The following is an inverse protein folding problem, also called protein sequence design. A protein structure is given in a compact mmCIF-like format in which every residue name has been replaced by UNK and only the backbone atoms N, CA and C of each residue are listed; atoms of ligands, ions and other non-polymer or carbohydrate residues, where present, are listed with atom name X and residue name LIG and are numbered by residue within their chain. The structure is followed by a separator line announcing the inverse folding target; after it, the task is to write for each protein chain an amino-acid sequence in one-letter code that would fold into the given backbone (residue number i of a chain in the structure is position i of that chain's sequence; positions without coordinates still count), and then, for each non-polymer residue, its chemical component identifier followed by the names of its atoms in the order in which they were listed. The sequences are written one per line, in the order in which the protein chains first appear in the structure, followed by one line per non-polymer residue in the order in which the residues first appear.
data_IF_369747533338
#
_entry.id   IF_369747533338
#
_cell.length_a   1.000
_cell.length_b   1.000
_cell.length_c   1.000
_cell.angle_alpha   90.00
_cell.angle_beta   90.00
_cell.angle_gamma   90.00
#
_symmetry.space_group_name_H-M   'P 1'
#
loop_
_entity.id
_entity.type
_entity.pdbx_description
1 polymer ?
#
# COMPACT_ATOMS: atom_id res chain seq x y z
N UNK A 1 56.28 46.81 -14.49
CA UNK A 1 55.13 46.70 -13.82
C UNK A 1 54.30 44.90 -14.04
N UNK A 2 54.85 44.23 -12.72
CA UNK A 2 54.76 42.69 -12.43
C UNK A 2 52.86 42.63 -12.20
N UNK A 3 52.18 42.33 -13.01
CA UNK A 3 50.65 41.78 -12.65
C UNK A 3 50.31 40.55 -12.08
N UNK A 4 49.77 40.62 -10.72
CA UNK A 4 49.58 40.14 -9.78
C UNK A 4 48.27 39.32 -10.09
N UNK A 5 47.88 38.15 -10.67
CA UNK A 5 46.32 37.68 -11.13
C UNK A 5 45.77 36.78 -9.82
N UNK A 6 45.37 37.71 -9.24
CA UNK A 6 44.20 37.17 -7.98
C UNK A 6 43.62 35.46 -8.53
N UNK A 7 43.93 34.48 -7.99
CA UNK A 7 42.93 33.27 -8.15
C UNK A 7 41.63 33.31 -6.69
N UNK A 8 40.57 33.96 -7.47
CA UNK A 8 39.42 33.40 -6.42
C UNK A 8 39.23 32.04 -6.79
N UNK A 9 39.55 31.12 -5.28
CA UNK A 9 38.70 30.00 -4.84
C UNK A 9 37.52 30.22 -4.82
N UNK A 10 36.36 29.72 -5.15
CA UNK A 10 35.40 29.36 -5.16
C UNK A 10 34.84 28.07 -4.34
N UNK A 11 35.02 28.05 -2.86
CA UNK A 11 34.70 26.80 -1.97
C UNK A 11 33.20 26.74 -2.40
N UNK A 12 32.62 25.61 -3.21
CA UNK A 12 31.44 25.01 -3.14
C UNK A 12 31.35 24.01 -1.59
N UNK A 13 30.63 24.98 -0.84
CA UNK A 13 30.16 24.09 0.32
C UNK A 13 29.07 23.10 -0.46
N UNK A 14 29.46 22.40 -0.35
CA UNK A 14 28.43 20.96 -0.59
C UNK A 14 27.68 20.78 1.23
N UNK A 15 26.53 20.89 1.24
CA UNK A 15 25.61 21.03 2.31
C UNK A 15 25.01 19.85 2.40
N UNK A 16 25.86 18.56 3.27
CA UNK A 16 25.59 17.25 3.40
C UNK A 16 24.29 17.49 4.31
N UNK A 17 23.14 17.59 3.29
CA UNK A 17 21.87 17.52 4.35
C UNK A 17 21.67 15.99 4.53
N UNK A 18 21.82 15.72 5.74
CA UNK A 18 21.82 14.53 6.53
C UNK A 18 20.22 14.20 5.91
N UNK A 19 20.19 12.83 5.45
CA UNK A 19 18.95 12.50 4.81
C UNK A 19 17.87 12.30 6.14
N UNK A 20 17.06 12.32 6.04
CA UNK A 20 16.06 12.20 6.65
C UNK A 20 16.00 10.66 7.74
N UNK A 21 15.93 11.07 8.79
CA UNK A 21 14.97 9.44 9.49
C UNK A 21 14.10 9.26 8.64
N UNK A 22 14.27 7.56 7.71
CA UNK A 22 12.76 7.23 7.59
C UNK A 22 12.35 6.07 9.00
N UNK A 23 11.09 5.65 9.19
CA UNK A 23 10.80 4.32 10.32
C UNK A 23 11.71 3.24 9.86
N UNK A 24 11.44 2.36 11.03
CA UNK A 24 11.98 1.11 10.97
C UNK A 24 10.99 0.45 9.53
N UNK A 25 10.77 -0.37 8.62
CA UNK A 25 9.20 -0.86 8.07
C UNK A 25 8.61 -2.04 8.85
N UNK A 26 9.29 -2.82 9.90
CA UNK A 26 8.61 -3.13 11.22
C UNK A 26 7.40 -2.32 11.84
N UNK A 27 7.62 -0.98 12.06
CA UNK A 27 7.02 0.25 12.50
C UNK A 27 6.38 1.25 11.81
N UNK A 28 6.27 0.81 10.32
CA UNK A 28 6.19 1.66 9.29
C UNK A 28 4.59 1.64 9.17
N UNK A 29 3.85 2.70 9.00
CA UNK A 29 2.47 2.54 8.40
C UNK A 29 2.01 2.92 6.76
N UNK A 30 1.12 2.45 6.12
CA UNK A 30 1.46 2.69 5.60
C UNK A 30 -0.11 3.55 4.78
N UNK A 31 0.36 4.41 3.91
CA UNK A 31 -1.32 5.35 3.35
C UNK A 31 -1.26 5.24 2.07
N UNK A 32 -2.60 4.60 1.59
CA UNK A 32 -2.68 4.51 0.12
C UNK A 32 -3.30 5.87 -0.69
N UNK A 33 -2.35 6.29 -1.60
CA UNK A 33 -2.76 7.63 -2.34
C UNK A 33 -3.26 7.28 -3.60
N UNK A 34 -4.81 7.76 -3.86
CA UNK A 34 -5.35 7.89 -4.90
C UNK A 34 -5.44 8.99 -5.29
N UNK A 35 -4.07 9.22 -6.90
CA UNK A 35 -3.92 10.52 -7.53
C UNK A 35 -4.77 10.99 -7.55
N UNK A 36 -5.82 10.72 -8.18
CA UNK A 36 -7.09 10.81 -9.50
C UNK A 36 -8.30 11.55 -8.32
N UNK A 37 -8.21 11.21 -7.16
CA UNK A 37 -8.85 11.67 -6.08
C UNK A 37 -8.67 12.70 -5.35
N UNK A 38 -7.12 12.21 -4.67
CA UNK A 38 -6.47 12.89 -4.21
C UNK A 38 -7.03 14.59 -4.00
N UNK A 39 -7.11 15.39 -4.85
CA UNK A 39 -7.19 16.59 -5.01
C UNK A 39 -7.76 17.29 -6.25
N UNK A 40 -8.56 18.06 -5.85
CA UNK A 40 -9.53 19.01 -7.00
C UNK A 40 -8.56 18.86 -8.82
N UNK A 41 -7.19 19.26 -8.14
CA UNK A 41 -6.67 18.98 -9.75
C UNK A 41 -6.65 17.32 -10.22
N UNK A 42 -6.04 16.15 -9.30
CA UNK A 42 -5.79 14.67 -9.86
C UNK A 42 -4.42 14.73 -10.10
N UNK A 43 -3.20 15.39 -9.80
CA UNK A 43 -2.36 15.50 -10.12
C UNK A 43 -1.24 15.11 -9.13
N UNK A 44 0.22 15.34 -9.46
CA UNK A 44 1.57 14.99 -9.22
C UNK A 44 1.73 16.15 -8.01
N UNK A 45 1.67 17.35 -9.26
CA UNK A 45 2.14 18.78 -8.66
C UNK A 45 1.28 19.36 -7.61
N UNK A 46 -0.20 18.69 -8.09
CA UNK A 46 -0.94 19.21 -6.69
C UNK A 46 -0.81 18.44 -5.21
N UNK A 47 -0.61 16.78 -5.52
CA UNK A 47 -0.55 15.67 -4.18
C UNK A 47 0.96 16.48 -3.82
N UNK A 48 1.89 16.72 -4.16
CA UNK A 48 3.03 17.18 -3.82
C UNK A 48 2.97 18.38 -2.62
N UNK A 49 2.33 19.02 -2.56
CA UNK A 49 1.69 20.07 -1.49
C UNK A 49 1.11 19.37 -0.53
N UNK A 50 0.58 18.22 -0.82
CA UNK A 50 0.10 17.42 0.71
C UNK A 50 0.71 16.58 1.36
N UNK A 51 2.21 15.82 0.92
CA UNK A 51 3.38 15.62 1.34
C UNK A 51 3.30 15.63 2.78
N UNK A 52 3.82 17.39 3.28
CA UNK A 52 4.17 17.78 4.99
C UNK A 52 2.43 17.21 5.46
N UNK A 53 1.36 17.34 5.05
CA UNK A 53 0.04 16.93 5.93
C UNK A 53 0.13 15.23 6.35
N UNK A 54 0.73 14.54 5.48
CA UNK A 54 0.85 13.23 5.57
C UNK A 54 1.84 12.87 6.60
N UNK A 55 3.42 13.95 6.22
CA UNK A 55 4.18 13.64 7.31
C UNK A 55 3.92 14.35 8.65
N UNK A 56 2.82 15.01 8.69
CA UNK A 56 2.72 15.85 9.91
C UNK A 56 1.28 14.49 10.35
N UNK A 57 0.90 13.84 9.59
CA UNK A 57 -0.35 12.58 10.33
C UNK A 57 1.01 11.16 10.87
N UNK A 58 1.91 11.24 10.91
CA UNK A 58 2.91 10.54 11.07
C UNK A 58 3.37 8.98 10.32
N UNK A 59 2.27 9.36 8.51
CA UNK A 59 2.93 8.53 7.38
C UNK A 59 4.45 7.82 7.34
N UNK A 60 4.38 6.35 7.14
CA UNK A 60 5.58 6.66 6.48
C UNK A 60 6.05 5.78 5.01
N UNK A 61 4.92 5.23 4.48
CA UNK A 61 5.23 4.36 3.21
C UNK A 61 3.30 5.50 2.69
N UNK A 62 4.24 6.15 1.11
CA UNK A 62 3.06 6.53 0.44
C UNK A 62 2.62 5.35 -0.66
N UNK A 63 1.98 4.38 -0.80
CA UNK A 63 1.42 3.76 -1.93
C UNK A 63 0.57 4.33 -2.60
N UNK A 64 0.68 4.65 -4.22
CA UNK A 64 0.33 5.37 -4.70
C UNK A 64 0.14 4.14 -5.84
N UNK A 65 -1.83 4.44 -6.18
CA UNK A 65 -2.58 3.57 -6.98
C UNK A 65 -1.69 3.80 -8.09
N UNK A 66 -2.08 2.84 -9.34
CA UNK A 66 -1.10 2.66 -10.54
C UNK A 66 -1.66 4.21 -10.96
N UNK A 67 -0.24 4.62 -11.93
CA UNK A 67 0.46 6.04 -11.86
C UNK A 67 0.64 5.99 -13.16
N UNK A 68 -0.14 4.97 -14.52
CA UNK A 68 0.50 4.15 -16.03
C UNK A 68 -0.48 4.73 -16.25
N UNK A 69 0.14 5.59 -18.06
CA UNK A 69 -1.10 5.46 -18.95
C UNK A 69 -2.62 4.29 -18.71
N UNK A 70 -3.56 4.72 -19.13
CA UNK A 70 -4.57 3.73 -19.33
C UNK A 70 -4.56 3.79 -20.23
N UNK A 71 -5.20 2.11 -20.58
CA UNK A 71 -5.96 1.91 -22.24
C UNK A 71 -7.26 2.54 -22.72
N UNK A 72 -7.31 2.62 -23.78
CA UNK A 72 -8.75 3.45 -24.40
C UNK A 72 -9.56 2.56 -24.88
N UNK A 73 -8.90 0.87 -25.50
CA UNK A 73 -9.99 -0.02 -26.01
C UNK A 73 -10.82 -1.06 -24.70
N UNK A 74 -11.89 -0.91 -25.01
CA UNK A 74 -12.74 -1.39 -23.73
C UNK A 74 -13.08 -0.73 -22.87
N UNK A 75 -12.34 0.60 -22.68
CA UNK A 75 -12.32 1.35 -21.64
C UNK A 75 -14.26 1.46 -20.79
N UNK A 76 -13.70 1.48 -19.18
CA UNK A 76 -14.87 1.38 -18.59
C UNK A 76 -14.89 2.55 -18.16
N UNK A 77 -16.39 3.16 -17.68
CA UNK A 77 -16.35 4.90 -17.30
C UNK A 77 -15.82 5.98 -18.35
N UNK A 78 -15.50 7.46 -18.12
CA UNK A 78 -14.77 8.11 -18.69
C UNK A 78 -13.30 8.17 -18.96
N UNK A 79 -12.53 7.94 -17.82
CA UNK A 79 -10.78 7.87 -17.46
C UNK A 79 -10.60 6.31 -17.40
N UNK A 80 -11.48 5.59 -17.31
CA UNK A 80 -11.02 3.93 -17.59
C UNK A 80 -10.38 3.11 -15.84
N UNK A 81 -10.47 2.23 -16.06
CA UNK A 81 -9.63 1.41 -14.75
C UNK A 81 -7.75 1.95 -14.85
N UNK A 82 -7.74 2.80 -13.46
CA UNK A 82 -6.26 2.42 -13.40
C UNK A 82 -5.48 0.96 -13.47
N UNK A 83 -5.87 0.10 -13.63
CA UNK A 83 -5.20 -1.01 -13.65
C UNK A 83 -5.60 -1.52 -15.19
N UNK A 84 -6.07 -1.10 -16.30
CA UNK A 84 -5.82 -1.02 -17.40
C UNK A 84 -4.47 -0.42 -18.02
N UNK A 85 -3.24 -0.98 -17.55
CA UNK A 85 -2.11 -0.42 -17.71
C UNK A 85 -1.71 -0.61 -19.82
N UNK A 86 -1.65 0.44 -20.08
CA UNK A 86 -0.85 0.98 -21.63
C UNK A 86 0.29 0.74 -21.91
N UNK A 87 1.32 1.64 -20.67
CA UNK A 87 2.20 1.90 -20.71
C UNK A 87 3.04 1.49 -19.51
N UNK A 88 4.18 0.60 -19.17
CA UNK A 88 4.61 0.41 -17.89
C UNK A 88 5.68 1.66 -17.27
N UNK A 89 6.55 1.97 -18.70
CA UNK A 89 7.59 2.80 -18.03
C UNK A 89 7.19 4.59 -18.26
N UNK A 90 5.70 5.11 -18.05
CA UNK A 90 5.34 6.06 -18.74
C UNK A 90 4.55 6.63 -17.36
N UNK A 91 4.05 7.80 -17.22
CA UNK A 91 3.14 8.52 -16.46
C UNK A 91 1.86 8.84 -16.90
N UNK A 92 0.51 8.32 -16.50
CA UNK A 92 -0.62 9.21 -16.84
C UNK A 92 -0.78 10.19 -17.13
N UNK A 93 -1.20 10.94 -18.42
CA UNK A 93 -0.96 12.35 -18.63
C UNK A 93 -1.94 12.97 -17.62
N UNK A 94 -2.97 12.13 -17.47
CA UNK A 94 -3.66 13.58 -16.28
C UNK A 94 -3.47 13.83 -15.09
N UNK A 95 -2.07 12.64 -14.54
CA UNK A 95 -1.43 13.02 -13.14
C UNK A 95 -0.53 14.03 -13.63
N UNK A 96 0.03 14.36 -14.72
CA UNK A 96 1.10 14.99 -15.37
C UNK A 96 2.72 13.98 -16.29
N UNK A 97 3.40 15.01 -15.97
CA UNK A 97 5.08 14.57 -16.69
C UNK A 97 5.62 13.26 -15.27
N UNK A 98 6.43 12.77 -16.31
CA UNK A 98 7.39 12.06 -15.49
C UNK A 98 8.76 13.03 -14.59
N UNK A 99 8.88 14.25 -14.82
CA UNK A 99 9.39 15.46 -14.35
C UNK A 99 8.43 15.50 -13.09
N UNK A 100 6.75 15.81 -12.82
CA UNK A 100 6.22 15.78 -12.02
C UNK A 100 6.22 15.00 -10.64
N UNK A 101 6.34 13.89 -11.59
CA UNK A 101 6.39 12.54 -10.57
C UNK A 101 8.26 12.46 -10.23
N UNK A 102 8.85 12.78 -10.58
CA UNK A 102 10.40 12.78 -10.02
C UNK A 102 10.57 14.02 -8.88
N UNK A 103 9.54 15.16 -8.94
CA UNK A 103 9.23 16.54 -8.16
C UNK A 103 8.65 15.60 -6.46
N UNK A 104 7.63 15.36 -7.38
CA UNK A 104 6.76 14.54 -5.51
C UNK A 104 7.74 13.47 -5.41
N UNK A 105 8.77 13.16 -5.92
CA UNK A 105 9.52 11.56 -5.36
C UNK A 105 10.48 12.27 -4.37
N UNK A 106 11.06 13.32 -4.82
CA UNK A 106 12.29 14.16 -4.28
C UNK A 106 11.49 15.14 -3.08
N UNK A 107 10.54 15.45 -3.52
CA UNK A 107 10.01 15.96 -1.94
C UNK A 107 9.28 14.69 -1.06
N UNK A 108 8.71 14.02 -1.38
CA UNK A 108 8.42 12.72 -0.67
C UNK A 108 9.96 12.09 0.40
N UNK A 109 10.84 11.98 -0.19
CA UNK A 109 11.99 11.67 0.02
C UNK A 109 12.70 12.33 1.52
N UNK A 110 12.46 13.81 0.80
CA UNK A 110 12.99 15.26 1.73
C UNK A 110 12.53 15.03 2.69
N UNK A 111 10.93 14.96 2.99
CA UNK A 111 9.92 14.63 4.03
C UNK A 111 10.45 13.68 5.28
N UNK A 112 11.14 12.91 4.30
CA UNK A 112 11.47 11.07 5.42
C UNK A 112 10.50 10.16 5.02
N UNK A 113 9.23 10.44 3.69
CA UNK A 113 8.46 9.16 3.46
C UNK A 113 8.84 8.10 2.81
N UNK A 114 8.94 7.36 2.34
CA UNK A 114 8.98 6.07 1.06
C UNK A 114 8.31 6.44 0.35
N UNK A 115 8.17 5.95 -1.08
CA UNK A 115 6.94 6.26 -2.13
C UNK A 115 7.31 5.07 -2.76
N UNK A 116 6.00 3.91 -2.67
CA UNK A 116 5.87 2.57 -3.37
C UNK A 116 4.91 2.60 -4.17
N UNK A 117 5.22 1.75 -6.07
CA UNK A 117 3.76 2.18 -6.38
C UNK A 117 3.37 1.05 -6.67
N UNK A 118 2.04 0.85 -6.86
CA UNK A 118 1.37 -0.25 -7.59
C UNK A 118 1.94 -0.99 -9.15
N UNK A 119 2.05 -2.27 -8.51
CA UNK A 119 2.44 -3.09 -10.11
C UNK A 119 1.56 -3.77 -10.67
N UNK A 120 0.59 -3.89 -11.70
CA UNK A 120 0.09 -4.69 -12.31
C UNK A 120 0.49 -5.76 -12.93
N UNK A 121 1.27 -6.96 -12.41
CA UNK A 121 2.18 -7.92 -13.17
C UNK A 121 1.23 -8.47 -13.77
N UNK A 122 -0.47 -9.17 -13.42
CA UNK A 122 -1.31 -10.17 -14.45
C UNK A 122 -1.44 -9.81 -15.77
N UNK A 123 -1.85 -8.39 -16.15
CA UNK A 123 -2.74 -7.94 -17.49
C UNK A 123 -2.25 -6.75 -17.89
N UNK A 124 -2.32 -6.25 -19.14
CA UNK A 124 -2.55 -5.08 -19.28
C UNK A 124 -3.88 -4.21 -19.65
N UNK A 125 -4.14 -3.16 -20.11
CA UNK A 125 -5.04 -2.85 -21.72
C UNK A 125 -4.72 -3.38 -23.25
N UNK A 126 -5.72 -3.92 -23.43
CA UNK A 126 -5.65 -4.58 -24.51
C UNK A 126 -5.11 -4.19 -25.90
N UNK A 127 -4.95 -2.63 -25.55
CA UNK A 127 -4.65 -1.56 -26.62
C UNK A 127 -2.86 -1.34 -25.94
N UNK A 128 -2.41 -1.53 -24.81
CA UNK A 128 -1.06 -1.55 -24.46
C UNK A 128 -0.03 -1.60 -25.08
N UNK A 129 1.06 -0.64 -25.01
CA UNK A 129 2.32 -0.75 -26.04
C UNK A 129 2.83 -2.03 -26.37
N UNK A 130 3.08 -3.24 -25.17
CA UNK A 130 3.25 -4.45 -25.92
C UNK A 130 2.34 -5.28 -26.30
N UNK A 131 1.56 -5.29 -26.66
CA UNK A 131 0.48 -5.67 -27.67
C UNK A 131 0.49 -5.30 -28.89
N UNK A 132 0.82 -4.01 -29.34
CA UNK A 132 1.57 -3.75 -30.50
C UNK A 132 3.16 -3.69 -31.05
N UNK A 133 3.82 -3.98 -30.14
CA UNK A 133 5.12 -3.69 -30.22
C UNK A 133 6.37 -4.75 -30.21
N UNK A 134 5.30 -5.77 -29.11
CA UNK A 134 5.72 -7.26 -29.11
C UNK A 134 5.74 -8.00 -29.47
N UNK A 135 6.18 -9.34 -29.58
CA UNK A 135 5.77 -10.88 -30.12
C UNK A 135 4.08 -11.06 -29.53
N UNK A 136 3.65 -11.91 -30.49
CA UNK A 136 1.78 -12.49 -30.37
C UNK A 136 1.71 -12.80 -29.00
N UNK A 137 3.00 -13.43 -28.89
CA UNK A 137 3.18 -14.57 -28.14
C UNK A 137 3.48 -14.53 -26.10
N UNK A 138 3.59 -13.08 -26.00
CA UNK A 138 3.93 -12.31 -25.03
C UNK A 138 2.68 -12.43 -24.13
N UNK A 139 1.07 -12.07 -24.66
CA UNK A 139 -0.16 -12.54 -24.10
C UNK A 139 -0.77 -13.82 -24.48
N UNK A 140 -1.62 -14.52 -23.40
CA UNK A 140 -2.34 -15.71 -23.70
C UNK A 140 -3.54 -14.98 -24.79
N UNK A 141 -3.88 -15.84 -25.37
CA UNK A 141 -4.59 -16.21 -26.16
C UNK A 141 -5.88 -17.71 -26.39
N UNK A 142 -6.79 -16.97 -26.77
CA UNK A 142 -7.95 -18.61 -27.04
C UNK A 142 -7.48 -18.80 -28.40
N UNK A 143 -8.48 -20.10 -28.74
CA UNK A 143 -8.26 -21.19 -30.05
C UNK A 143 -8.03 -20.17 -31.13
N UNK A 144 -9.23 -18.74 -31.23
CA UNK A 144 -9.37 -17.97 -32.15
C UNK A 144 -8.42 -16.98 -32.32
N UNK A 145 -7.53 -16.93 -31.09
CA UNK A 145 -6.31 -15.92 -30.98
C UNK A 145 -6.67 -14.71 -30.55
N UNK A 146 -7.88 -14.87 -30.21
CA UNK A 146 -8.00 -13.72 -29.46
C UNK A 146 -7.23 -12.71 -28.10
N UNK A 147 -7.24 -12.15 -27.55
CA UNK A 147 -7.18 -11.77 -26.03
C UNK A 147 -7.69 -11.95 -25.14
N UNK A 148 -7.19 -12.87 -24.09
CA UNK A 148 -8.09 -13.39 -22.96
C UNK A 148 -7.57 -12.51 -21.96
N UNK A 149 -8.52 -12.36 -20.78
CA UNK A 149 -8.59 -11.69 -20.39
C UNK A 149 -9.77 -11.84 -18.25
N UNK A 150 -8.70 -11.69 -17.32
CA UNK A 150 -9.54 -12.67 -16.23
C UNK A 150 -11.22 -11.95 -15.87
N UNK A 151 -11.51 -12.89 -15.72
CA UNK A 151 -13.17 -12.70 -15.04
C UNK A 151 -14.21 -11.62 -16.49
N UNK A 152 -14.63 -10.40 -16.01
CA UNK A 152 -15.49 -9.72 -16.63
C UNK A 152 -14.76 -8.18 -17.22
N UNK A 153 -13.53 -8.59 -16.99
CA UNK A 153 -12.35 -7.22 -16.99
C UNK A 153 -11.78 -7.33 -18.67
N UNK A 154 -12.77 -7.23 -19.32
CA UNK A 154 -12.81 -6.77 -20.97
C UNK A 154 -11.92 -5.73 -21.08
N UNK A 155 -11.90 -4.66 -20.34
CA UNK A 155 -10.68 -3.64 -20.66
C UNK A 155 -9.23 -4.40 -20.19
N UNK A 156 -9.02 -5.58 -20.13
CA UNK A 156 -7.75 -6.08 -20.49
C UNK A 156 -7.02 -7.61 -20.81
N UNK A 157 -5.95 -7.52 -20.81
CA UNK A 157 -5.09 -8.32 -21.74
C UNK A 157 -4.34 -9.41 -20.47
N UNK A 158 -4.30 -10.68 -20.29
CA UNK A 158 -3.56 -11.60 -19.72
C UNK A 158 -2.09 -11.32 -20.36
N UNK A 159 -1.16 -11.10 -19.66
CA UNK A 159 0.29 -11.47 -19.61
C UNK A 159 0.52 -13.48 -19.88
N UNK A 160 1.59 -13.57 -21.02
CA UNK A 160 1.83 -15.25 -20.38
C UNK A 160 3.09 -15.41 -19.89
N UNK A 161 3.46 -15.37 -18.75
CA UNK A 161 4.21 -15.75 -17.73
C UNK A 161 5.03 -17.27 -18.88
N UNK A 162 4.87 -18.43 -19.44
CA UNK A 162 5.76 -19.18 -19.88
C UNK A 162 6.33 -18.67 -21.00
N UNK A 163 6.75 -17.14 -21.75
CA UNK A 163 7.28 -16.38 -22.11
C UNK A 163 8.50 -16.11 -21.52
N UNK A 164 9.78 -16.41 -21.46
CA UNK A 164 10.89 -15.23 -21.19
C UNK A 164 10.90 -14.19 -21.31
N UNK A 165 10.85 -13.56 -22.70
CA UNK A 165 11.57 -12.51 -22.77
C UNK A 165 10.43 -11.71 -22.50
N UNK A 166 9.26 -12.29 -22.41
CA UNK A 166 8.14 -10.99 -21.31
C UNK A 166 8.57 -10.81 -20.10
N UNK A 167 8.66 -11.58 -19.20
CA UNK A 167 9.52 -11.95 -17.90
C UNK A 167 10.41 -11.08 -18.18
N UNK A 168 11.67 -11.27 -18.98
CA UNK A 168 12.81 -10.39 -18.57
C UNK A 168 12.32 -8.69 -18.74
N UNK A 169 11.58 -8.55 -19.71
CA UNK A 169 10.91 -6.88 -19.84
C UNK A 169 10.02 -6.75 -18.63
N UNK A 170 9.01 -7.31 -18.47
CA UNK A 170 8.60 -6.98 -16.99
C UNK A 170 9.33 -6.18 -15.76
N UNK A 171 10.92 -7.49 -15.62
CA UNK A 171 11.93 -7.03 -14.69
C UNK A 171 12.04 -5.99 -14.64
N UNK A 172 12.76 -5.27 -16.68
CA UNK A 172 13.49 -4.04 -16.98
C UNK A 172 12.74 -3.30 -16.68
N UNK A 173 10.91 -3.28 -17.13
CA UNK A 173 10.35 -2.00 -16.57
C UNK A 173 10.01 -1.69 -15.33
N UNK A 174 10.11 -2.74 -14.05
CA UNK A 174 10.02 -2.52 -12.81
C UNK A 174 11.60 -1.43 -12.43
N UNK A 175 12.76 -2.29 -12.93
CA UNK A 175 13.97 -1.59 -12.70
C UNK A 175 14.09 -0.44 -13.02
N UNK A 176 13.21 0.17 -14.15
CA UNK A 176 13.13 1.30 -14.55
C UNK A 176 13.01 2.51 -13.52
N UNK A 177 11.86 1.94 -12.75
CA UNK A 177 11.30 3.12 -11.74
C UNK A 177 11.95 2.52 -10.05
N UNK A 178 12.94 1.67 -9.67
CA UNK A 178 13.80 1.33 -8.77
C UNK A 178 14.99 2.53 -9.55
N UNK A 179 15.34 2.29 -10.82
CA UNK A 179 16.18 3.74 -11.44
C UNK A 179 15.84 5.28 -10.93
N UNK A 180 14.57 5.36 -10.78
CA UNK A 180 14.05 6.41 -10.69
C UNK A 180 14.12 7.00 -9.13
N UNK A 181 14.15 5.69 -7.90
CA UNK A 181 14.85 6.49 -6.61
C UNK A 181 13.58 5.57 -6.42
N UNK A 182 12.31 5.25 -6.48
CA UNK A 182 11.09 4.59 -5.72
C UNK A 182 11.71 3.11 -4.67
N UNK A 183 10.95 3.26 -3.47
CA UNK A 183 11.21 2.91 -2.62
C UNK A 183 10.59 1.06 -2.10
N UNK A 184 10.38 0.72 -3.56
CA UNK A 184 9.15 -0.35 -3.69
C UNK A 184 7.97 -0.45 -4.51
N UNK A 185 7.28 -2.05 -4.71
CA UNK A 185 6.10 -2.11 -5.35
C UNK A 185 4.80 -2.58 -4.23
N UNK A 186 3.83 -2.18 -4.61
CA UNK A 186 2.58 -3.35 -4.10
C UNK A 186 2.03 -4.11 -5.55
N UNK A 187 2.30 -5.31 -5.23
CA UNK A 187 2.16 -5.93 -6.83
C UNK A 187 0.64 -6.40 -6.79
N UNK A 188 -0.42 -6.21 -7.81
CA UNK A 188 -1.60 -6.29 -7.57
C UNK A 188 -1.68 -7.74 -8.45
N UNK A 189 -3.11 -8.50 -7.92
CA UNK A 189 -2.98 -10.14 -7.66
C UNK A 189 -1.67 -10.99 -8.03
N UNK A 190 -1.53 -10.59 -6.81
CA UNK A 190 0.52 -11.49 -7.09
C UNK A 190 0.52 -12.75 -6.80
N UNK A 191 -1.02 -13.73 -6.35
CA UNK A 191 -0.95 -15.01 -6.00
C UNK A 191 -2.02 -15.27 -7.51
N UNK A 192 -2.11 -14.44 -8.74
CA UNK A 192 -2.26 -15.36 -10.11
C UNK A 192 -0.78 -15.10 -11.00
N UNK A 193 0.38 -14.34 -10.57
CA UNK A 193 1.09 -14.56 -10.95
C UNK A 193 2.04 -15.65 -10.34
N UNK A 194 2.87 -16.56 -11.34
CA UNK A 194 3.63 -17.85 -11.05
C UNK A 194 4.60 -17.22 -9.87
N UNK A 195 4.82 -17.94 -8.82
CA UNK A 195 6.15 -17.69 -7.96
C UNK A 195 6.97 -17.74 -8.45
N UNK A 196 7.47 -18.12 -8.91
CA UNK A 196 8.79 -18.20 -9.90
C UNK A 196 9.15 -17.01 -10.64
N UNK A 197 8.39 -16.32 -10.84
CA UNK A 197 8.64 -14.99 -11.93
C UNK A 197 8.80 -14.32 -10.21
N UNK A 198 8.12 -14.26 -9.31
CA UNK A 198 8.38 -13.08 -8.31
C UNK A 198 9.57 -13.77 -7.18
N UNK A 199 9.85 -14.99 -7.32
CA UNK A 199 11.26 -15.38 -6.50
C UNK A 199 12.28 -14.83 -7.73
N UNK A 200 12.34 -14.82 -9.01
CA UNK A 200 13.60 -14.15 -9.92
C UNK A 200 13.49 -12.92 -9.98
N UNK A 201 12.48 -12.11 -10.03
CA UNK A 201 11.86 -10.37 -9.95
C UNK A 201 12.42 -10.54 -8.70
N UNK A 202 12.18 -10.50 -7.45
CA UNK A 202 12.57 -9.36 -6.23
C UNK A 202 14.15 -9.83 -6.02
N UNK A 203 14.29 -11.34 -6.50
CA UNK A 203 16.04 -11.48 -6.35
C UNK A 203 17.10 -10.79 -7.02
N UNK A 204 16.26 -10.70 -8.02
CA UNK A 204 17.55 -9.90 -9.62
C UNK A 204 17.36 -8.43 -9.10
N UNK A 205 16.09 -7.68 -8.52
CA UNK A 205 16.02 -6.45 -8.35
C UNK A 205 16.77 -6.45 -7.11
N UNK A 206 16.45 -6.98 -6.15
CA UNK A 206 17.09 -6.41 -4.38
C UNK A 206 18.88 -6.80 -4.79
N UNK A 207 19.38 -7.67 -5.85
CA UNK A 207 20.37 -7.62 -5.05
C UNK A 207 21.32 -6.01 -5.71
N UNK A 208 21.04 -5.49 -6.43
CA UNK A 208 20.79 -3.90 -7.11
C UNK A 208 20.06 -2.97 -5.88
N UNK A 209 19.02 -3.33 -5.18
CA UNK A 209 18.12 -2.37 -4.15
C UNK A 209 17.72 -3.47 -3.25
N UNK A 210 18.96 -3.38 -2.03
CA UNK A 210 18.63 -4.47 -0.98
C UNK A 210 17.26 -3.86 -0.08
N UNK A 211 17.16 -2.31 0.03
CA UNK A 211 16.19 -1.88 0.90
C UNK A 211 14.53 -1.80 -0.29
N UNK A 212 14.45 -2.57 -1.18
CA UNK A 212 13.28 -2.73 -1.84
C UNK A 212 12.21 -2.57 -1.28
N UNK A 213 11.04 -2.23 -0.94
CA UNK A 213 9.78 -2.80 -0.22
C UNK A 213 8.79 -3.48 -1.46
N UNK A 214 8.60 -4.66 -0.46
CA UNK A 214 7.36 -5.62 -1.16
C UNK A 214 6.42 -6.13 -0.84
N UNK A 215 5.06 -5.39 -1.21
CA UNK A 215 3.69 -5.26 -0.58
C UNK A 215 2.49 -6.53 -1.71
N UNK A 216 2.56 -7.94 -1.12
CA UNK A 216 1.80 -8.54 -2.20
C UNK A 216 -0.10 -8.33 -1.71
N UNK A 217 -0.71 -8.41 -2.92
CA UNK A 217 -2.06 -8.61 -2.77
C UNK A 217 -2.03 -10.13 -3.04
N UNK A 218 -2.18 -10.48 -1.59
CA UNK A 218 -2.54 -12.11 -1.60
C UNK A 218 -2.32 -12.66 -0.14
N UNK A 219 -2.26 -13.54 0.19
CA UNK A 219 -2.49 -14.15 1.72
C UNK A 219 -1.63 -15.64 1.33
N UNK A 220 -1.06 -16.22 0.11
CA UNK A 220 -0.06 -17.28 0.19
C UNK A 220 1.20 -17.04 1.30
N UNK A 221 1.44 -18.16 1.27
CA UNK A 221 2.35 -17.86 2.63
C UNK A 221 3.89 -18.13 1.24
N UNK A 222 3.39 -19.05 0.70
CA UNK A 222 5.00 -19.03 -0.29
C UNK A 222 5.20 -17.07 -1.17
N UNK A 223 4.34 -16.39 -0.83
CA UNK A 223 4.84 -15.25 -1.43
C UNK A 223 6.20 -14.76 -0.14
N UNK A 224 5.90 -14.64 0.81
CA UNK A 224 6.91 -14.78 1.48
C UNK A 224 8.15 -15.40 1.75
N UNK A 225 7.74 -17.02 2.20
CA UNK A 225 9.19 -18.02 2.44
C UNK A 225 9.74 -18.51 1.05
N UNK A 226 8.83 -18.43 -0.26
CA UNK A 226 9.72 -18.27 -1.22
C UNK A 226 10.09 -16.60 -2.65
N UNK A 227 9.07 -16.38 -2.61
CA UNK A 227 9.43 -14.78 -2.96
C UNK A 227 9.89 -13.81 -2.61
N UNK A 228 10.29 -13.61 -1.15
CA UNK A 228 10.89 -13.12 -0.25
C UNK A 228 10.45 -11.31 -0.38
N UNK A 229 8.82 -11.40 -0.75
CA UNK A 229 7.66 -10.18 -0.45
C UNK A 229 7.85 -9.92 1.42
N UNK A 230 8.00 -8.68 1.87
CA UNK A 230 7.84 -7.99 2.88
C UNK A 230 6.42 -8.30 3.73
N UNK A 231 5.47 -7.60 2.68
CA UNK A 231 4.03 -7.68 3.38
C UNK A 231 3.02 -8.50 2.57
N UNK A 232 2.68 -8.57 2.97
CA UNK A 232 0.97 -9.14 2.45
C UNK A 232 -0.08 -8.70 3.02
N UNK A 233 -1.33 -8.60 2.30
CA UNK A 233 -3.01 -8.85 2.44
C UNK A 233 -3.01 -9.23 3.68
N UNK A 234 -4.21 -9.02 4.25
CA UNK A 234 -5.21 -9.61 5.33
C UNK A 234 -6.19 -9.24 5.07
N UNK A 235 -7.00 -9.86 3.71
CA UNK A 235 -8.13 -10.35 3.61
C UNK A 235 -9.72 -11.05 4.08
N UNK A 236 -8.79 -12.07 5.47
CA UNK A 236 -9.91 -12.87 5.93
C UNK A 236 -10.03 -12.01 7.22
N UNK A 237 -8.92 -11.43 7.68
CA UNK A 237 -9.04 -10.26 9.17
C UNK A 237 -10.15 -9.18 8.47
N UNK A 238 -10.14 -8.71 7.32
CA UNK A 238 -10.88 -7.49 7.16
C UNK A 238 -12.06 -7.91 7.21
N UNK A 239 -12.53 -9.12 6.12
CA UNK A 239 -13.83 -9.80 6.48
C UNK A 239 -14.11 -10.00 7.48
N UNK A 240 -13.27 -10.65 8.49
CA UNK A 240 -13.66 -11.11 10.01
C UNK A 240 -14.21 -9.57 10.83
N UNK A 241 -13.53 -8.51 10.95
CA UNK A 241 -13.57 -7.38 11.35
C UNK A 241 -15.29 -6.72 10.18
N UNK A 242 -15.65 -6.90 9.48
CA UNK A 242 -16.60 -6.34 8.58
C UNK A 242 -17.85 -7.07 9.51
N UNK A 243 -17.59 -8.40 9.65
CA UNK A 243 -18.76 -9.44 10.00
C UNK A 243 -18.97 -9.56 11.34
N UNK A 244 -17.65 -9.12 12.38
CA UNK A 244 -17.86 -8.64 13.90
C UNK A 244 -18.81 -7.32 14.05
N UNK A 245 -18.49 -6.24 13.18
CA UNK A 245 -18.97 -5.00 13.17
C UNK A 245 -20.79 -5.12 12.54
N UNK A 246 -21.20 -6.14 11.74
CA UNK A 246 -22.56 -6.49 11.74
C UNK A 246 -22.77 -7.41 12.40
N UNK A 247 -22.35 -7.48 13.80
CA UNK A 247 -23.15 -9.01 14.99
C UNK A 247 -22.84 -10.70 13.93
N UNK A 248 -22.16 -10.44 12.86
CA UNK A 248 -22.02 -11.99 12.10
C UNK A 248 -20.91 -12.94 12.57
N UNK A 249 -20.41 -12.15 13.58
CA UNK A 249 -19.03 -12.92 13.96
C UNK A 249 -18.56 -12.45 15.41
N UNK A 250 -17.55 -13.23 16.03
CA UNK A 250 -17.76 -12.62 17.23
C UNK A 250 -15.92 -12.79 17.85
N UNK A 251 -15.82 -12.47 19.00
CA UNK A 251 -14.69 -12.62 19.24
C UNK A 251 -13.94 -14.01 19.32
N UNK A 252 -14.19 -15.16 19.86
CA UNK A 252 -14.13 -16.46 19.82
C UNK A 252 -13.50 -16.77 18.33
N UNK A 253 -14.35 -16.70 17.62
CA UNK A 253 -13.58 -16.87 15.65
C UNK A 253 -12.28 -15.89 15.47
N UNK A 254 -12.70 -14.64 16.32
CA UNK A 254 -11.46 -13.58 15.61
C UNK A 254 -10.37 -14.08 16.20
N UNK A 255 -10.13 -14.88 17.31
CA UNK A 255 -8.82 -15.26 17.98
C UNK A 255 -8.73 -17.06 17.20
N UNK A 256 -9.45 -17.89 16.68
CA UNK A 256 -9.44 -18.96 16.23
C UNK A 256 -8.93 -18.25 14.79
N UNK A 257 -9.09 -17.46 13.96
CA UNK A 257 -8.49 -16.90 12.67
C UNK A 257 -7.15 -16.34 13.49
N UNK A 258 -6.35 -15.89 14.21
CA UNK A 258 -5.68 -15.04 14.38
C UNK A 258 -4.63 -16.15 15.22
N UNK A 259 -4.69 -17.37 15.53
CA UNK A 259 -4.55 -18.42 15.95
C UNK A 259 -3.39 -19.46 14.77
N UNK A 260 -4.84 -19.18 13.95
CA UNK A 260 -4.39 -20.09 12.19
C UNK A 260 -3.64 -19.25 11.51
N UNK A 261 -3.58 -17.88 11.34
CA UNK A 261 -2.56 -17.16 10.61
C UNK A 261 -1.40 -17.22 11.23
N UNK A 262 -1.42 -17.21 12.21
CA UNK A 262 0.14 -17.29 13.00
C UNK A 262 0.18 -18.55 12.70
N UNK A 263 0.08 -19.84 12.91
CA UNK A 263 0.30 -21.31 11.95
C UNK A 263 0.67 -20.91 10.76
N UNK A 264 -0.41 -20.34 9.70
CA UNK A 264 0.03 -20.68 8.32
C UNK A 264 1.36 -19.67 8.12
N UNK A 265 1.62 -18.09 8.47
CA UNK A 265 2.20 -17.57 7.91
C UNK A 265 3.74 -17.71 8.57
N UNK A 266 4.92 -16.77 7.76
CA UNK A 266 5.88 -16.78 8.42
C UNK A 266 6.19 -15.66 9.54
N UNK A 267 6.49 -15.53 10.82
CA UNK A 267 6.68 -14.82 11.34
C UNK A 267 7.47 -13.74 11.29
N UNK A 268 8.10 -13.76 10.60
CA UNK A 268 8.70 -12.31 9.67
C UNK A 268 7.81 -11.06 8.85
N UNK A 269 6.67 -12.09 8.44
CA UNK A 269 5.70 -11.94 7.49
C UNK A 269 4.83 -10.66 8.02
N UNK A 270 5.03 -9.46 7.38
CA UNK A 270 4.22 -8.33 7.89
C UNK A 270 2.78 -8.79 7.11
N UNK A 271 1.36 -8.36 7.82
CA UNK A 271 0.34 -8.37 7.17
C UNK A 271 -0.51 -7.01 7.05
N UNK A 272 -0.54 -6.59 5.99
CA UNK A 272 -1.04 -5.13 5.46
C UNK A 272 -2.88 -5.51 6.26
N UNK A 273 -2.86 -4.70 7.54
CA UNK A 273 -4.21 -4.59 7.86
C UNK A 273 -4.75 -3.03 7.88
N UNK A 274 -6.12 -3.44 6.96
CA UNK A 274 -7.15 -2.24 6.62
C UNK A 274 -8.54 -2.01 7.50
N UNK A 275 -9.22 -1.17 7.38
CA UNK A 275 -10.77 -0.76 7.21
C UNK A 275 -11.06 -0.45 6.17
N UNK A 276 -10.40 0.27 5.53
CA UNK A 276 -11.20 0.11 3.70
C UNK A 276 -9.41 0.80 2.77
N UNK A 277 -9.69 0.17 1.41
CA UNK A 277 -9.03 0.22 0.51
C UNK A 277 -9.90 0.37 -0.40
N UNK A 278 -9.12 0.98 -1.50
CA UNK A 278 -9.39 1.45 -3.24
C UNK A 278 -10.73 0.37 -3.49
N UNK A 279 -10.57 -0.72 -3.40
CA UNK A 279 -11.53 -1.49 -3.61
C UNK A 279 -12.74 -1.64 -3.13
N UNK A 280 -12.34 -1.75 -1.54
CA UNK A 280 -13.61 -1.84 -0.66
C UNK A 280 -14.35 -0.42 -0.77
N UNK A 281 -13.69 0.69 -0.50
CA UNK A 281 -14.55 1.77 -0.36
C UNK A 281 -15.50 2.34 -1.94
N UNK A 282 -14.50 1.85 -2.92
CA UNK A 282 -15.65 1.84 -4.45
C UNK A 282 -16.66 0.66 -4.76
N UNK A 283 -16.50 -0.11 -4.32
CA UNK A 283 -17.67 -1.89 -4.22
C UNK A 283 -18.09 -2.14 -3.19
N UNK A 284 -17.47 -1.92 -2.13
CA UNK A 284 -18.48 -3.19 -1.01
C UNK A 284 -18.76 -1.52 -0.43
N UNK A 285 -18.57 -0.04 -0.31
CA UNK A 285 -18.84 0.99 0.62
C UNK A 285 -17.50 1.57 1.73
N UNK A 286 -18.12 2.36 2.25
CA UNK A 286 -17.20 3.32 3.01
C UNK A 286 -16.87 2.50 4.30
N UNK A 287 -15.85 2.48 5.03
CA UNK A 287 -15.86 2.15 6.76
C UNK A 287 -17.17 2.06 7.30
N UNK A 288 -18.01 2.83 7.13
CA UNK A 288 -18.62 3.99 8.00
C UNK A 288 -20.21 3.38 7.25
N UNK A 289 -20.50 2.52 6.59
CA UNK A 289 -21.54 2.13 5.88
C UNK A 289 -21.23 0.53 5.93
N UNK A 290 -20.13 0.06 6.35
CA UNK A 290 -19.92 -1.50 6.49
C UNK A 290 -19.78 -1.88 8.03
N UNK A 291 -19.21 -1.10 8.86
CA UNK A 291 -18.92 -1.17 9.98
C UNK A 291 -19.68 -0.16 11.21
N UNK A 292 -20.01 1.05 10.49
CA UNK A 292 -20.90 2.01 11.26
C UNK A 292 -19.72 2.73 12.32
N UNK A 293 -20.14 2.50 13.79
CA UNK A 293 -19.27 2.94 14.80
C UNK A 293 -18.56 2.05 15.09
N UNK A 294 -18.32 1.06 14.59
CA UNK A 294 -17.47 -0.03 14.78
C UNK A 294 -15.61 0.38 14.37
N UNK A 295 -16.49 1.53 13.52
CA UNK A 295 -14.84 1.73 12.35
C UNK A 295 -13.87 2.03 12.92
N UNK A 296 -13.81 2.66 14.32
CA UNK A 296 -12.58 3.08 14.88
C UNK A 296 -12.35 2.46 15.99
N UNK A 297 -12.87 1.15 16.23
CA UNK A 297 -12.05 0.28 16.98
C UNK A 297 -11.76 -0.60 16.11
N UNK A 298 -12.03 -1.23 15.14
CA UNK A 298 -11.84 -1.89 14.13
C UNK A 298 -9.97 -1.56 13.27
N UNK A 299 -9.78 0.03 13.46
CA UNK A 299 -9.07 0.62 12.81
C UNK A 299 -7.81 0.87 14.05
N UNK A 300 -8.14 0.72 15.52
CA UNK A 300 -7.56 0.43 16.53
C UNK A 300 -6.76 -0.83 16.55
N UNK A 301 -7.78 -2.14 16.03
CA UNK A 301 -6.98 -3.45 15.64
C UNK A 301 -5.98 -3.74 14.63
N UNK A 302 -6.45 -2.84 13.64
CA UNK A 302 -5.14 -2.66 12.40
C UNK A 302 -3.76 -2.86 12.85
N UNK A 303 -4.16 -1.67 14.13
CA UNK A 303 -2.66 -1.44 14.57
C UNK A 303 -2.24 -1.85 15.61
N UNK A 304 -2.67 -2.65 16.12
CA UNK A 304 -2.53 -3.57 17.33
C UNK A 304 -2.59 -4.99 17.54
N UNK A 305 -3.08 -5.78 16.80
CA UNK A 305 -3.10 -7.19 16.49
C UNK A 305 -1.45 -7.30 16.29
N UNK A 306 -1.31 -8.60 16.10
CA UNK A 306 -0.09 -9.28 16.07
C UNK A 306 0.10 -9.31 14.65
N UNK A 307 1.57 -9.00 14.16
CA UNK A 307 1.92 -9.23 12.55
C UNK A 307 1.60 -8.25 12.23
N UNK A 308 0.64 -7.03 11.97
CA UNK A 308 0.21 -6.35 11.36
C UNK A 308 0.95 -4.88 10.84
N UNK A 309 0.81 -4.89 9.64
CA UNK A 309 1.10 -3.07 9.01
C UNK A 309 -0.06 -2.51 8.91
N UNK A 310 -0.32 -1.38 9.42
CA UNK A 310 -1.60 -0.43 9.14
C UNK A 310 -1.55 -0.03 7.86
N UNK A 311 -3.02 -0.04 7.51
CA UNK A 311 -3.23 0.88 5.81
C UNK A 311 -4.51 2.01 6.54
N UNK A 312 -3.97 3.13 5.70
CA UNK A 312 -4.84 4.28 5.72
C UNK A 312 -5.51 4.64 4.36
N UNK A 313 -6.44 4.45 3.85
CA UNK A 313 -6.81 4.87 2.30
C UNK A 313 -6.73 6.32 2.16
N UNK A 314 -6.98 7.11 1.33
CA UNK A 314 -7.22 8.14 0.45
C UNK A 314 -8.59 8.89 1.48
N UNK A 315 -8.02 9.92 2.33
CA UNK A 315 -9.68 10.19 2.92
C UNK A 315 -10.00 9.45 4.50
N UNK A 316 -9.51 8.62 4.67
CA UNK A 316 -10.13 7.52 6.16
C UNK A 316 -9.64 8.68 7.04
N UNK A 317 -8.61 9.34 6.86
CA UNK A 317 -8.13 10.23 8.06
C UNK A 317 -8.59 11.44 8.58
N UNK A 318 -9.50 11.96 7.39
CA UNK A 318 -10.41 12.71 8.13
C UNK A 318 -12.33 12.48 8.22
N UNK A 319 -12.33 10.95 8.32
CA UNK A 319 -13.53 10.39 7.91
C UNK A 319 -14.39 10.92 7.01
N UNK A 320 -13.51 10.73 5.73
CA UNK A 320 -14.15 11.11 4.44
C UNK A 320 -15.34 10.13 4.37
N UNK A 321 -16.72 10.16 4.43
CA UNK A 321 -17.94 9.27 4.26
C UNK A 321 -18.41 8.51 2.73
N UNK A 322 -17.43 8.93 1.74
CA UNK A 322 -17.55 9.10 0.45
C UNK A 322 -17.05 7.86 -0.36
N UNK A 323 -18.07 7.06 -1.48
CA UNK A 323 -17.59 6.48 -2.00
C UNK A 323 -17.17 6.96 -3.49
N UNK A 324 -15.63 6.82 -3.31
CA UNK A 324 -15.22 7.19 -4.86
C UNK A 324 -15.67 6.58 -5.83
N UNK A 325 -15.86 7.01 -7.10
CA UNK A 325 -15.95 6.59 -8.28
C UNK A 325 -14.90 6.21 -9.11
N UNK A 326 -14.41 4.87 -9.15
CA UNK A 326 -13.58 4.18 -9.58
C UNK A 326 -13.14 4.62 -11.08
N UNK A 327 -13.89 4.57 -12.06
CA UNK A 327 -13.71 5.28 -13.46
C UNK A 327 -13.95 6.31 -13.82
N UNK A 328 -14.05 7.32 -12.83
CA UNK A 328 -14.03 9.09 -12.78
C UNK A 328 -13.52 9.53 -12.45
N UNK A 329 -13.34 10.98 -12.17
CA UNK A 329 -13.15 11.93 -11.65
C UNK A 329 -13.80 12.72 -10.56
N UNK A 330 -13.41 12.11 -9.08
CA UNK A 330 -14.22 12.35 -7.85
C UNK A 330 -13.86 12.56 -7.12
N UNK A 331 -12.95 14.03 -7.24
CA UNK A 331 -11.84 14.25 -5.79
C UNK A 331 -12.51 14.97 -4.29
N UNK A 332 -11.48 14.62 -3.16
CA UNK A 332 -11.60 14.73 -1.92
C UNK A 332 -11.55 17.00 -2.76
N UNK A 333 -12.80 17.53 -2.45
CA UNK A 333 -12.53 18.85 -2.14
C UNK A 333 -12.07 20.07 -1.71
N UNK A 334 -11.27 19.29 -0.43
CA UNK A 334 -10.17 20.00 0.24
C UNK A 334 -9.87 19.13 1.72
N UNK A 335 -8.68 19.18 1.89
CA UNK A 335 -8.30 18.24 3.24
C UNK A 335 -8.73 19.43 4.18
N UNK A 336 -9.63 19.10 5.46
CA UNK A 336 -9.29 19.45 6.38
C UNK A 336 -9.18 18.76 7.51
N UNK A 337 -8.47 19.22 8.55
CA UNK A 337 -7.98 18.71 9.93
C UNK A 337 -9.74 18.71 10.81
N UNK A 338 -9.79 17.53 11.27
CA UNK A 338 -11.01 16.93 12.40
C UNK A 338 -10.35 15.86 13.99
N UNK A 339 -11.13 15.77 14.45
CA UNK A 339 -11.34 14.86 15.03
C UNK A 339 -10.74 13.09 14.55
N UNK A 340 -11.18 12.45 13.43
CA UNK A 340 -11.12 11.46 12.78
C UNK A 340 -9.30 11.81 12.60
N UNK A 341 -8.68 12.91 12.05
CA UNK A 341 -7.15 13.22 11.62
C UNK A 341 -6.66 13.21 13.00
N UNK A 342 -6.90 13.99 14.32
CA UNK A 342 -6.60 13.87 15.43
C UNK A 342 -6.17 12.11 16.32
N UNK A 343 -7.26 11.32 15.63
CA UNK A 343 -7.81 9.88 16.06
C UNK A 343 -6.31 9.51 15.33
N UNK A 344 -6.36 9.68 13.94
CA UNK A 344 -5.26 8.52 13.55
C UNK A 344 -4.15 8.90 13.34
N UNK A 345 -3.39 10.84 14.03
CA UNK A 345 -2.15 10.85 14.40
C UNK A 345 -1.95 10.49 15.30
N UNK A 346 -3.11 10.14 16.77
CA UNK A 346 -3.05 9.62 18.03
C UNK A 346 -2.38 8.12 17.46
N UNK A 347 -2.98 7.47 17.07
CA UNK A 347 -2.83 6.27 16.74
C UNK A 347 -1.68 5.45 16.02
N UNK A 348 -1.16 6.25 14.87
CA UNK A 348 0.27 6.00 14.26
C UNK A 348 1.23 6.24 15.50
N UNK A 349 0.67 7.85 16.17
CA UNK A 349 1.73 8.30 17.49
C UNK A 349 2.28 7.00 18.05
N UNK A 350 1.01 6.60 18.69
CA UNK A 350 0.96 5.57 19.77
C UNK A 350 1.43 4.13 19.12
N UNK A 351 1.74 3.54 18.37
CA UNK A 351 2.67 2.75 16.79
C UNK A 351 3.52 3.61 17.31
N UNK A 352 4.31 4.08 16.60
CA UNK A 352 5.60 4.51 16.62
C UNK A 352 6.71 5.00 18.24
N UNK A 353 5.63 4.74 19.02
CA UNK A 353 5.54 4.85 20.28
C UNK A 353 6.44 3.90 21.04
N UNK A 354 5.90 2.79 20.92
CA UNK A 354 5.71 1.38 21.25
C UNK A 354 6.25 0.44 20.24
N UNK A 355 7.26 -0.12 20.29
CA UNK A 355 8.03 -1.08 19.61
C UNK A 355 7.53 -2.57 19.78
N UNK A 356 6.93 -2.80 21.10
CA UNK A 356 5.59 -3.96 20.97
C UNK A 356 4.46 -4.19 20.16
N UNK A 357 4.48 -2.83 19.67
CA UNK A 357 3.26 -3.02 18.24
C UNK A 357 3.84 -3.09 16.71
N UNK A 358 4.85 -3.77 16.69
CA UNK A 358 5.96 -3.47 15.55
C UNK A 358 5.23 -4.98 14.78
N UNK A 359 5.53 -4.69 13.36
CA UNK A 359 5.18 -6.36 12.56
C UNK A 359 5.64 -7.16 12.75
N UNK A 360 5.58 -8.27 11.95
CA UNK A 360 6.21 -9.57 11.97
C UNK A 360 6.67 -9.42 13.49
N UNK A 361 7.83 -10.18 13.30
CA UNK A 361 8.68 -11.34 14.47
C UNK A 361 9.37 -9.86 15.51
N UNK A 362 9.35 -8.67 15.03
CA UNK A 362 9.46 -7.41 15.83
C UNK A 362 8.79 -7.17 16.77
N UNK A 363 7.84 -7.05 16.62
CA UNK A 363 6.53 -6.85 17.32
C UNK A 363 6.59 -7.53 19.15
N UNK A 364 6.20 -7.04 19.85
CA UNK A 364 5.81 -7.79 21.22
C UNK A 364 4.79 -9.10 21.66
N UNK A 365 5.04 -9.94 22.26
CA UNK A 365 4.44 -11.46 22.44
C UNK A 365 2.71 -11.18 22.45
N UNK A 366 1.79 -11.72 21.72
CA UNK A 366 0.56 -11.61 21.79
C UNK A 366 0.21 -12.40 22.57
N UNK A 367 -0.61 -12.03 23.91
CA UNK A 367 -1.62 -12.88 24.59
C UNK A 367 -2.86 -12.32 25.21
N UNK A 368 -3.78 -12.66 25.38
CA UNK A 368 -5.10 -12.87 25.16
C UNK A 368 -5.35 -12.85 27.24
N UNK A 369 -5.47 -11.46 27.56
CA UNK A 369 -5.79 -11.44 28.96
C UNK A 369 -7.25 -12.01 29.66
N UNK A 370 -8.08 -11.49 28.65
CA UNK A 370 -9.34 -11.44 29.17
C UNK A 370 -10.44 -11.32 27.57
N UNK A 371 -11.01 -12.54 27.81
CA UNK A 371 -12.33 -12.46 26.32
C UNK A 371 -13.31 -12.54 26.70
N UNK A 372 -14.99 -12.14 26.70
CA UNK A 372 -16.17 -12.45 26.79
C UNK A 372 -16.90 -11.90 25.75
N UNK A 373 -18.24 -12.54 25.34
CA UNK A 373 -19.10 -11.86 24.34
C UNK A 373 -18.83 -10.76 23.64
N UNK A 374 -18.11 -9.96 24.43
CA UNK A 374 -18.21 -8.16 24.09
C UNK A 374 -17.02 -7.39 23.96
N UNK A 375 -16.30 -7.89 25.20
CA UNK A 375 -14.91 -7.43 25.15
C UNK A 375 -13.80 -8.08 25.35
N UNK A 376 -12.33 -7.88 24.30
CA UNK A 376 -11.31 -8.52 24.06
C UNK A 376 -10.33 -7.49 24.43
N UNK A 377 -9.97 -8.02 25.66
CA UNK A 377 -8.10 -7.77 26.16
C UNK A 377 -6.86 -8.13 25.77
N UNK A 378 -5.96 -7.98 25.10
CA UNK A 378 -4.99 -8.63 25.04
C UNK A 378 -3.85 -7.51 25.85
N UNK A 379 -2.82 -8.28 25.28
CA UNK A 379 -1.24 -7.46 25.71
C UNK A 379 -0.22 -7.92 24.02
N UNK A 380 0.66 -6.75 23.97
CA UNK A 380 2.01 -6.75 23.10
C UNK A 380 3.09 -6.89 24.10
N UNK A 381 3.97 -7.58 23.98
CA UNK A 381 4.54 -7.30 25.30
C UNK A 381 6.39 -7.65 25.02
N UNK A 382 7.06 -6.85 25.03
CA UNK A 382 8.51 -6.70 24.97
C UNK A 382 9.65 -6.68 26.06
N UNK A 383 10.19 -6.88 26.30
CA UNK A 383 11.34 -6.82 27.42
C UNK A 383 10.61 -5.39 28.26
N UNK A 384 10.95 -4.58 27.03
CA UNK A 384 11.04 -3.32 27.78
C UNK A 384 9.93 -2.24 27.91
N UNK A 385 9.05 -3.03 26.60
CA UNK A 385 7.55 -2.17 26.62
C UNK A 385 6.67 -2.92 26.70
N UNK A 386 5.62 -2.93 26.95
CA UNK A 386 4.40 -3.46 27.15
C UNK A 386 3.02 -2.36 26.31
N UNK A 387 2.25 -2.88 25.98
CA UNK A 387 0.96 -2.03 25.31
C UNK A 387 -0.08 -3.01 25.61
N UNK A 388 -1.35 -3.25 26.42
CA UNK A 388 -2.74 -3.55 26.89
C UNK A 388 -3.60 -2.96 25.78
N UNK A 389 -4.16 -3.68 25.00
CA UNK A 389 -5.67 -3.26 24.28
C UNK A 389 -6.43 -3.62 24.72
N UNK A 390 -7.89 -2.46 25.07
CA UNK A 390 -8.81 -3.04 25.38
C UNK A 390 -10.05 -3.24 24.45
N UNK A 391 -10.48 -3.46 23.62
CA UNK A 391 -11.59 -3.38 22.75
C UNK A 391 -13.14 -3.99 23.20
N UNK A 392 -14.21 -2.81 22.75
CA UNK A 392 -15.07 -3.31 22.81
C UNK A 392 -15.79 -3.66 21.77
N UNK A 393 -16.19 -4.90 21.15
CA UNK A 393 -16.69 -5.80 20.18
C UNK A 393 -18.14 -5.69 20.07
N UNK A 394 -19.04 -4.77 20.73
CA UNK A 394 -20.01 -4.56 20.49
C UNK A 394 -20.49 -3.33 21.80
N UNK A 395 -22.01 -2.81 20.81
CA UNK A 395 -22.47 -1.53 20.98
C UNK A 395 -22.79 -1.56 22.65
N UNK A 396 -22.26 -0.77 23.18
CA UNK A 396 -21.43 0.75 22.37
C UNK A 396 -20.11 0.42 22.49
N UNK A 397 -19.15 0.91 21.23
CA UNK A 397 -17.86 0.48 20.39
C UNK A 397 -17.12 1.51 21.53
N UNK A 398 -16.09 0.62 22.00
CA UNK A 398 -14.83 1.64 22.69
C UNK A 398 -13.55 0.63 22.78
N UNK A 399 -12.58 1.56 23.00
CA UNK A 399 -11.37 0.89 22.87
C UNK A 399 -10.69 1.90 23.75
N UNK A 400 -9.56 1.64 24.74
CA UNK A 400 -8.63 1.78 25.52
C UNK A 400 -6.93 1.25 24.85
N UNK A 401 -6.05 2.38 25.22
CA UNK A 401 -4.78 1.40 24.62
C UNK A 401 -4.02 2.25 25.99
N UNK A 402 -3.01 1.40 26.26
CA UNK A 402 -2.23 1.95 27.56
C UNK A 402 -0.84 1.38 27.46
N UNK A 403 0.19 2.18 27.69
CA UNK A 403 1.60 1.69 27.18
C UNK A 403 2.41 1.66 28.79
N UNK A 404 3.47 0.36 29.09
CA UNK A 404 3.65 0.57 29.79
C UNK A 404 5.22 0.62 29.58
#
# INVERSE_FOLDING_TARGET
MKKILTLSIILLAVSCAQKPVQQPLDNSVVYEMNVRQYTPEGTFAAAEKQLPRLKDLGVDIVWLMPIYPIGVEGRKGSLGSYYAIKDYCDINPEFGTLADFDSFLAEAHRLGLRVVIDWVANHTSPDAKWVTDAPLYWYERDAEGNLTFTADWSDTANLNYNNPDMCTEMVKSMRFWMERGIDGFRCDMACEVPLEFWERAISELRADYPGMYMLAEGEEPLLHSQCDFDASYSWELHHMMNAIARGEKNIPELLEYLAKDAERQPADAYRLMFTSNHDENSWAGTEFERMGDAAKVMAVLTFTLPGGQPLIYTGQEMGWNHRFAFFEKDPIPAWENNDYTDFYKWLIKTRHDNPALASGDKGGKFEVVSADDSTLVFTRTLPDNKVTVKAELKAPWSYEIVAE
#
